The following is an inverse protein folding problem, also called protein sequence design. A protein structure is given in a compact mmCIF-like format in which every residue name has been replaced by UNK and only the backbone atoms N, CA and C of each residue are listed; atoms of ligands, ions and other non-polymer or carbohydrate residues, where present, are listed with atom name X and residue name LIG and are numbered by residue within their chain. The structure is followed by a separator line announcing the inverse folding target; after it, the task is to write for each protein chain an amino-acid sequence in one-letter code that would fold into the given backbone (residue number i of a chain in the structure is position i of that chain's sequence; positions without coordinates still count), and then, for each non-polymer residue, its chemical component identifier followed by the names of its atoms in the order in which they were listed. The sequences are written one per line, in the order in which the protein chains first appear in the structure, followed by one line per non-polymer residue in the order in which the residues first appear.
data_IF_272793168662
#
_entry.id   IF_272793168662
#
_cell.length_a   1.000
_cell.length_b   1.000
_cell.length_c   1.000
_cell.angle_alpha   90.00
_cell.angle_beta   90.00
_cell.angle_gamma   90.00
#
_symmetry.space_group_name_H-M   'P 1'
#
loop_
_entity.id
_entity.type
_entity.pdbx_description
1 polymer ?
#
# COMPACT_ATOMS: atom_id res chain seq x y z
N UNK A 1 -101.44 13.58 -25.42
CA UNK A 1 -100.68 13.06 -26.46
C UNK A 1 -98.90 14.06 -26.81
N UNK A 2 -97.99 13.35 -26.58
CA UNK A 2 -96.90 13.94 -25.67
C UNK A 2 -95.84 12.87 -26.72
N UNK A 3 -95.44 12.83 -27.43
CA UNK A 3 -94.19 12.51 -27.73
C UNK A 3 -92.63 12.05 -27.02
N UNK A 4 -91.96 10.85 -26.55
CA UNK A 4 -91.19 10.49 -25.65
C UNK A 4 -89.94 11.13 -27.10
N UNK A 5 -89.24 11.36 -26.27
CA UNK A 5 -87.50 11.70 -27.17
C UNK A 5 -86.39 10.94 -26.20
N UNK A 6 -86.15 9.74 -26.83
CA UNK A 6 -85.50 8.79 -26.45
C UNK A 6 -83.69 9.60 -26.21
N UNK A 7 -82.85 9.93 -25.58
CA UNK A 7 -81.57 9.97 -25.44
C UNK A 7 -81.07 9.07 -25.71
N UNK A 8 -79.58 9.19 -26.88
CA UNK A 8 -78.93 7.72 -26.37
C UNK A 8 -77.63 8.17 -25.59
N UNK A 9 -77.05 6.68 -25.18
CA UNK A 9 -76.27 6.83 -23.65
C UNK A 9 -75.20 6.53 -24.67
N UNK A 10 -74.47 7.42 -24.97
CA UNK A 10 -72.71 7.48 -25.32
C UNK A 10 -72.09 6.75 -24.25
N UNK A 11 -71.62 5.53 -24.49
CA UNK A 11 -70.16 4.89 -23.52
C UNK A 11 -68.88 5.74 -23.86
N UNK A 12 -68.22 6.56 -22.73
CA UNK A 12 -67.09 6.60 -23.04
C UNK A 12 -65.97 5.56 -22.48
N UNK A 13 -65.57 4.68 -23.31
CA UNK A 13 -64.40 4.01 -23.01
C UNK A 13 -63.05 4.39 -22.84
N UNK A 14 -62.92 4.17 -21.25
CA UNK A 14 -61.71 4.93 -20.53
C UNK A 14 -60.56 3.93 -20.90
N UNK A 15 -59.81 3.51 -21.62
CA UNK A 15 -58.12 3.51 -22.57
C UNK A 15 -57.80 4.31 -21.40
N UNK A 16 -57.11 2.81 -20.16
CA UNK A 16 -56.00 2.93 -19.44
C UNK A 16 -54.87 3.14 -19.85
N UNK A 17 -53.91 3.73 -20.26
CA UNK A 17 -52.76 3.85 -20.34
C UNK A 17 -51.75 3.67 -19.74
N UNK A 18 -51.76 1.86 -19.54
CA UNK A 18 -50.37 1.44 -18.91
C UNK A 18 -49.48 1.53 -19.28
N UNK A 19 -48.52 3.24 -19.00
CA UNK A 19 -46.90 3.40 -18.84
C UNK A 19 -46.41 1.76 -18.45
N UNK A 20 -45.75 1.08 -18.96
CA UNK A 20 -44.72 0.34 -18.86
C UNK A 20 -43.78 0.86 -18.61
N UNK A 21 -43.33 1.65 -17.16
CA UNK A 21 -41.92 2.09 -16.26
C UNK A 21 -40.88 0.99 -16.63
N UNK A 22 -40.30 0.83 -17.67
CA UNK A 22 -39.17 0.20 -17.84
C UNK A 22 -38.62 0.49 -16.81
N UNK A 23 -38.24 -0.38 -15.39
CA UNK A 23 -36.55 0.42 -14.90
C UNK A 23 -35.52 0.35 -15.95
N UNK A 24 -34.84 1.76 -15.94
CA UNK A 24 -33.86 1.59 -16.37
C UNK A 24 -32.78 1.16 -15.40
N UNK A 25 -32.14 0.35 -16.13
CA UNK A 25 -31.19 0.14 -15.55
C UNK A 25 -29.95 0.62 -15.99
N UNK A 26 -29.85 1.78 -14.74
CA UNK A 26 -28.43 2.34 -15.37
C UNK A 26 -27.58 1.59 -15.00
N UNK A 27 -27.17 1.17 -16.04
CA UNK A 27 -25.28 0.16 -15.64
C UNK A 27 -24.77 1.32 -15.06
N UNK A 28 -24.31 0.77 -14.00
CA UNK A 28 -23.16 1.79 -13.06
C UNK A 28 -22.27 1.63 -14.19
N UNK A 29 -21.52 2.50 -14.91
CA UNK A 29 -20.14 1.25 -15.48
C UNK A 29 -19.18 1.48 -14.61
N UNK A 30 -18.66 0.65 -14.97
CA UNK A 30 -17.38 -0.13 -13.86
C UNK A 30 -16.30 1.62 -13.66
N UNK A 31 -16.40 1.68 -12.82
CA UNK A 31 -15.57 3.23 -12.06
C UNK A 31 -14.32 2.86 -12.62
N UNK A 32 -13.68 1.45 -11.88
CA UNK A 32 -12.66 1.22 -12.07
C UNK A 32 -11.94 0.15 -13.65
N UNK A 33 -10.96 0.71 -14.03
CA UNK A 33 -10.30 0.11 -15.53
C UNK A 33 -9.88 -1.45 -15.31
N UNK A 34 -9.50 -1.93 -16.15
CA UNK A 34 -7.89 -2.83 -16.28
C UNK A 34 -8.34 -2.83 -17.55
N UNK A 35 -6.39 -3.02 -17.44
CA UNK A 35 -5.33 -3.68 -18.86
C UNK A 35 -4.82 -4.64 -18.23
N UNK A 36 -4.70 -5.15 -19.74
CA UNK A 36 -3.93 -6.79 -19.26
C UNK A 36 -3.35 -6.91 -20.62
N UNK A 37 -1.96 -7.49 -21.03
CA UNK A 37 -1.18 -8.25 -21.54
C UNK A 37 -0.90 -9.34 -21.15
N UNK A 38 -0.92 -9.89 -22.53
CA UNK A 38 -1.17 -11.36 -22.72
C UNK A 38 -2.27 -12.27 -22.58
N UNK A 39 -2.28 -13.38 -22.18
CA UNK A 39 -2.99 -14.20 -21.98
C UNK A 39 -4.40 -13.73 -21.52
N UNK A 40 -5.56 -13.86 -21.68
CA UNK A 40 -6.94 -13.79 -20.64
C UNK A 40 -7.31 -15.13 -20.16
N UNK A 41 -7.12 -16.24 -20.48
CA UNK A 41 -6.86 -17.74 -19.10
C UNK A 41 -6.51 -17.36 -18.38
N UNK A 42 -6.71 -18.02 -17.36
CA UNK A 42 -6.37 -18.17 -16.01
C UNK A 42 -5.47 -19.48 -16.20
N UNK A 43 -4.33 -19.68 -15.22
CA UNK A 43 -3.48 -20.36 -15.20
C UNK A 43 -3.13 -20.98 -14.01
N UNK A 44 -3.41 -22.57 -13.82
CA UNK A 44 -2.83 -22.24 -12.35
C UNK A 44 -1.69 -23.24 -12.11
N UNK A 45 -0.44 -21.96 -11.92
CA UNK A 45 0.65 -22.24 -11.43
C UNK A 45 1.09 -22.19 -9.61
N UNK A 46 2.10 -22.60 -9.22
CA UNK A 46 2.47 -22.69 -8.00
C UNK A 46 3.65 -21.65 -7.62
N UNK A 47 3.14 -20.02 -7.55
CA UNK A 47 4.62 -18.89 -7.06
C UNK A 47 4.85 -19.50 -6.00
N UNK A 48 5.84 -18.78 -5.99
CA UNK A 48 7.29 -18.79 -4.88
C UNK A 48 6.75 -17.30 -3.82
N UNK A 49 6.88 -17.53 -2.37
CA UNK A 49 6.37 -16.17 -2.09
C UNK A 49 7.63 -15.44 -1.97
N UNK A 50 7.52 -14.51 -1.15
CA UNK A 50 8.89 -13.49 -1.09
C UNK A 50 7.59 -11.96 -1.54
N UNK A 51 8.55 -11.03 -0.46
CA UNK A 51 8.49 -9.33 -0.45
C UNK A 51 9.53 -8.63 -1.36
N UNK A 52 8.98 -7.50 -2.33
CA UNK A 52 9.38 -6.24 -3.06
C UNK A 52 9.08 -4.94 -1.57
N UNK A 53 10.28 -4.73 -0.98
CA UNK A 53 10.28 -3.51 -0.95
C UNK A 53 10.46 -2.13 -1.25
N UNK A 54 9.85 -1.65 -1.79
CA UNK A 54 10.77 -0.36 -2.83
C UNK A 54 10.45 0.75 -2.88
N UNK A 55 11.62 1.76 -2.68
CA UNK A 55 11.24 3.26 -1.59
C UNK A 55 11.10 4.10 -2.51
N UNK A 56 10.76 3.73 -3.90
CA UNK A 56 10.57 4.69 -5.36
C UNK A 56 11.53 5.17 -6.13
N UNK A 57 11.35 6.04 -7.00
CA UNK A 57 12.65 6.09 -8.18
C UNK A 57 12.08 5.32 -9.15
N UNK A 58 13.10 5.47 -10.19
CA UNK A 58 13.08 4.91 -11.64
C UNK A 58 14.06 3.45 -11.76
N UNK A 59 14.94 3.34 -10.84
CA UNK A 59 15.93 1.93 -11.12
C UNK A 59 15.46 1.03 -10.07
N UNK A 60 14.50 -0.07 -10.78
CA UNK A 60 13.52 -0.77 -10.19
C UNK A 60 13.44 -2.49 -10.58
N UNK A 61 14.56 -2.17 -11.38
CA UNK A 61 14.38 -3.86 -12.68
C UNK A 61 14.64 -5.41 -11.52
N UNK A 62 15.77 -4.76 -10.46
CA UNK A 62 16.05 -6.05 -9.78
C UNK A 62 15.04 -6.63 -9.13
N UNK A 63 14.64 -5.71 -8.64
CA UNK A 63 13.05 -6.23 -7.83
C UNK A 63 11.65 -6.38 -8.52
N UNK A 64 11.77 -5.73 -9.51
CA UNK A 64 10.50 -6.64 -11.00
C UNK A 64 10.86 -7.98 -10.91
N UNK A 65 12.28 -8.19 -11.55
CA UNK A 65 13.07 -9.52 -11.98
C UNK A 65 12.50 -10.36 -10.98
N UNK A 66 12.85 -9.89 -9.36
CA UNK A 66 12.40 -10.98 -8.68
C UNK A 66 11.33 -11.75 -8.25
N UNK A 67 10.12 -10.10 -8.51
CA UNK A 67 8.90 -11.13 -8.39
C UNK A 67 8.30 -11.37 -9.49
N UNK A 68 8.66 -11.13 -10.53
CA UNK A 68 8.51 -12.25 -11.59
C UNK A 68 8.79 -13.99 -11.88
N UNK A 69 10.27 -13.64 -11.13
CA UNK A 69 10.99 -14.93 -10.82
C UNK A 69 9.68 -16.01 -10.28
N UNK A 70 9.13 -15.08 -9.17
CA UNK A 70 8.47 -15.92 -8.12
C UNK A 70 7.26 -16.23 -8.48
N UNK A 71 6.46 -15.21 -9.46
CA UNK A 71 5.27 -15.72 -10.07
C UNK A 71 5.27 -17.08 -11.15
N UNK A 72 6.35 -17.42 -11.06
CA UNK A 72 6.47 -18.99 -12.22
C UNK A 72 5.52 -18.96 -13.18
N UNK A 73 5.80 -18.05 -13.73
CA UNK A 73 4.70 -18.50 -15.04
C UNK A 73 3.59 -17.62 -15.16
N UNK A 74 2.87 -17.60 -13.87
CA UNK A 74 1.64 -17.29 -13.63
C UNK A 74 0.80 -15.50 -14.13
N UNK A 75 0.20 -15.05 -13.12
CA UNK A 75 -0.46 -13.93 -13.53
C UNK A 75 0.47 -13.01 -12.81
N UNK A 76 0.95 -11.22 -12.89
CA UNK A 76 1.07 -10.20 -12.84
C UNK A 76 0.22 -9.10 -12.32
N UNK A 77 -0.35 -8.85 -11.13
CA UNK A 77 -1.18 -8.11 -11.17
C UNK A 77 -0.51 -6.74 -10.21
N UNK A 78 -1.09 -5.93 -10.64
CA UNK A 78 -0.88 -4.06 -10.49
C UNK A 78 -1.95 -3.73 -9.77
N UNK A 79 -1.75 -3.26 -9.10
CA UNK A 79 -3.12 -2.23 -8.62
C UNK A 79 -2.62 -0.76 -8.13
N UNK A 80 -3.28 0.11 -8.24
CA UNK A 80 -3.53 1.53 -8.21
C UNK A 80 -4.57 1.90 -7.85
N UNK A 81 -4.49 3.39 -6.92
CA UNK A 81 -5.88 3.81 -6.64
C UNK A 81 -5.73 5.53 -6.79
N UNK A 82 -5.21 5.53 -8.47
CA UNK A 82 -5.26 7.05 -9.00
C UNK A 82 -6.22 6.64 -10.44
N UNK A 83 -6.32 7.99 -10.98
CA UNK A 83 -6.82 8.19 -12.27
C UNK A 83 -6.52 7.97 -13.45
N UNK A 84 -4.51 7.75 -13.66
CA UNK A 84 -4.07 8.27 -14.46
C UNK A 84 -3.57 6.95 -15.41
N UNK A 85 -4.32 6.71 -16.32
CA UNK A 85 -4.46 5.51 -17.24
C UNK A 85 -3.30 5.11 -18.37
N UNK A 86 -2.50 5.94 -18.83
CA UNK A 86 -1.11 5.80 -20.01
C UNK A 86 -0.61 4.90 -19.38
N UNK A 87 -0.12 5.45 -18.01
CA UNK A 87 1.00 4.46 -17.62
C UNK A 87 1.26 3.00 -17.40
N UNK A 88 -0.55 2.71 -17.03
CA UNK A 88 -0.52 0.79 -16.74
C UNK A 88 -0.88 0.22 -18.08
N UNK A 89 -0.77 0.72 -19.33
CA UNK A 89 -0.62 -0.04 -20.75
C UNK A 89 0.80 -0.17 -20.50
N UNK A 90 1.67 0.62 -20.52
CA UNK A 90 3.32 0.83 -20.54
C UNK A 90 3.86 -0.06 -20.09
N UNK A 91 3.40 -0.24 -18.49
CA UNK A 91 4.52 -0.71 -17.48
C UNK A 91 3.74 -2.20 -17.58
N UNK A 92 2.81 -2.76 -17.90
CA UNK A 92 2.47 -4.13 -18.27
C UNK A 92 3.43 -4.51 -19.14
N UNK A 93 3.30 -3.75 -20.84
CA UNK A 93 3.81 -4.29 -21.64
C UNK A 93 5.81 -4.58 -21.60
N UNK A 94 6.20 -3.38 -21.01
CA UNK A 94 7.53 -3.03 -20.47
C UNK A 94 8.09 -4.74 -19.32
N UNK A 95 7.35 -5.10 -18.39
CA UNK A 95 7.05 -5.98 -17.75
C UNK A 95 7.17 -7.44 -18.35
N UNK A 96 5.83 -7.41 -18.97
CA UNK A 96 5.91 -8.58 -19.93
C UNK A 96 6.60 -8.95 -21.41
N UNK A 97 7.56 -8.14 -21.83
CA UNK A 97 8.25 -7.82 -22.55
C UNK A 97 9.79 -8.47 -21.64
N UNK A 98 9.82 -8.79 -20.40
CA UNK A 98 10.97 -9.19 -19.97
C UNK A 98 11.24 -10.55 -18.66
N UNK A 99 9.49 -10.91 -18.41
CA UNK A 99 9.51 -11.72 -17.96
C UNK A 99 8.24 -12.50 -18.68
N UNK A 100 8.67 -14.25 -18.69
CA UNK A 100 8.04 -14.73 -19.23
C UNK A 100 6.47 -15.32 -18.16
N UNK A 101 5.78 -14.38 -18.08
CA UNK A 101 4.72 -14.55 -17.29
C UNK A 101 2.80 -15.24 -17.93
N UNK A 102 2.46 -15.67 -18.02
CA UNK A 102 1.05 -15.63 -18.61
C UNK A 102 0.43 -14.15 -18.92
N UNK A 103 0.26 -13.51 -17.91
CA UNK A 103 -0.14 -11.89 -18.41
C UNK A 103 0.51 -10.95 -17.06
N UNK A 104 0.38 -9.96 -17.72
CA UNK A 104 0.35 -8.94 -16.66
C UNK A 104 -1.04 -8.28 -17.02
N UNK A 105 -1.58 -7.92 -15.59
CA UNK A 105 -2.70 -6.77 -15.72
C UNK A 105 -2.12 -5.61 -14.49
N UNK A 106 -3.11 -4.63 -14.43
CA UNK A 106 -2.85 -3.39 -13.64
C UNK A 106 -4.69 -3.00 -13.96
N UNK A 107 -5.24 -3.38 -12.55
CA UNK A 107 -6.57 -2.64 -12.44
C UNK A 107 -6.03 -1.20 -11.31
N UNK A 108 -6.57 -0.45 -11.87
CA UNK A 108 -7.15 1.41 -11.82
C UNK A 108 -8.23 1.57 -10.96
N UNK A 109 -8.58 1.54 -9.76
CA UNK A 109 -9.36 2.21 -9.01
C UNK A 109 -9.67 3.49 -8.90
N UNK A 110 -10.51 4.04 -9.05
CA UNK A 110 -11.25 5.65 -8.70
C UNK A 110 -11.85 5.81 -7.77
N UNK A 111 -12.70 5.22 -7.13
CA UNK A 111 -13.37 5.39 -5.53
C UNK A 111 -13.18 3.81 -4.82
N UNK A 112 -13.65 4.23 -3.28
CA UNK A 112 -14.20 2.67 -2.80
C UNK A 112 -14.99 2.26 -3.23
N UNK A 113 -16.02 2.31 -3.43
CA UNK A 113 -17.11 1.66 -4.54
C UNK A 113 -16.73 0.68 -5.31
N UNK A 114 -15.81 0.97 -6.19
CA UNK A 114 -14.71 -0.47 -6.76
C UNK A 114 -14.81 -1.41 -6.20
N UNK A 115 -14.32 -1.32 -4.67
CA UNK A 115 -13.86 -2.84 -3.70
C UNK A 115 -14.49 -3.16 -3.45
N UNK A 116 -16.04 -3.36 -3.76
CA UNK A 116 -17.32 -3.82 -3.48
C UNK A 116 -17.22 -4.63 -4.56
N UNK A 117 -17.01 -4.69 -5.63
CA UNK A 117 -17.46 -5.24 -7.29
C UNK A 117 -16.71 -6.82 -7.25
N UNK A 118 -17.47 -7.77 -7.22
CA UNK A 118 -17.02 -9.25 -7.38
C UNK A 118 -15.78 -9.50 -7.94
N UNK A 119 -16.39 -9.32 -8.93
CA UNK A 119 -15.31 -9.05 -10.53
C UNK A 119 -13.82 -8.49 -10.42
N UNK A 120 -13.55 -7.58 -9.43
CA UNK A 120 -12.03 -6.68 -9.39
C UNK A 120 -11.88 -7.97 -7.78
N UNK A 121 -12.33 -8.24 -7.52
CA UNK A 121 -12.20 -9.67 -6.41
C UNK A 121 -11.47 -10.58 -6.39
N UNK A 122 -12.60 -11.38 -7.89
CA UNK A 122 -11.84 -12.26 -8.60
C UNK A 122 -10.81 -12.19 -9.35
N UNK A 123 -10.50 -10.74 -9.68
CA UNK A 123 -8.98 -11.13 -10.78
C UNK A 123 -8.29 -10.76 -9.69
N UNK A 124 -8.45 -10.09 -8.09
CA UNK A 124 -7.52 -9.93 -7.34
C UNK A 124 -6.88 -11.26 -7.09
N UNK A 125 -8.06 -12.41 -6.60
CA UNK A 125 -8.02 -14.01 -6.53
C UNK A 125 -6.75 -14.48 -7.40
N UNK A 126 -7.18 -14.50 -8.16
CA UNK A 126 -6.20 -14.80 -9.49
C UNK A 126 -5.05 -14.23 -9.71
N UNK A 127 -4.62 -13.80 -9.08
CA UNK A 127 -2.79 -13.39 -9.47
C UNK A 127 -2.05 -14.24 -9.08
N UNK A 128 -1.31 -14.78 -9.23
CA UNK A 128 0.29 -15.32 -8.73
C UNK A 128 1.22 -14.09 -8.10
N UNK A 129 1.31 -13.19 -8.46
CA UNK A 129 1.77 -11.79 -7.89
C UNK A 129 0.77 -10.53 -7.67
N UNK A 130 1.10 -10.08 -6.23
CA UNK A 130 0.27 -8.57 -6.48
C UNK A 130 1.64 -7.72 -6.32
N UNK A 131 1.41 -6.61 -6.97
CA UNK A 131 2.45 -5.38 -6.70
C UNK A 131 1.50 -4.04 -6.52
N UNK A 132 1.48 -3.74 -5.34
CA UNK A 132 1.30 -2.03 -4.81
C UNK A 132 2.12 -0.73 -5.37
N UNK A 133 1.62 0.09 -6.44
CA UNK A 133 1.87 0.62 -7.18
C UNK A 133 2.81 2.11 -6.02
N UNK A 134 3.25 3.01 -7.07
CA UNK A 134 2.80 4.52 -6.26
C UNK A 134 1.94 5.11 -6.62
N UNK A 135 1.84 6.15 -6.04
CA UNK A 135 0.60 7.40 -6.03
C UNK A 135 0.40 7.80 -4.51
N UNK A 136 -0.71 7.85 -4.44
CA UNK A 136 -1.33 8.77 -3.05
C UNK A 136 -1.70 7.40 -2.08
N UNK A 137 -0.52 7.19 -1.30
CA UNK A 137 -1.29 5.74 -0.14
C UNK A 137 -2.49 5.91 0.45
N UNK A 138 -2.89 7.57 0.47
CA UNK A 138 -4.62 8.12 1.45
C UNK A 138 -5.52 7.46 0.30
N UNK A 139 -5.21 7.00 -0.98
CA UNK A 139 -6.07 6.30 -2.00
C UNK A 139 -6.25 4.82 -1.49
N UNK A 140 -5.27 4.07 -1.26
CA UNK A 140 -4.93 2.71 -0.54
C UNK A 140 -5.56 2.65 0.33
N UNK A 141 -5.35 3.60 1.70
CA UNK A 141 -6.53 3.18 2.55
C UNK A 141 -7.96 3.77 2.53
N UNK A 142 -7.98 4.12 2.27
CA UNK A 142 -9.51 5.11 2.11
C UNK A 142 -10.31 3.82 0.80
N UNK A 143 -9.64 3.63 -0.05
CA UNK A 143 -10.47 2.28 -1.00
C UNK A 143 -10.60 1.16 -0.61
N UNK A 144 -9.36 0.59 0.09
CA UNK A 144 -8.91 -1.14 0.32
C UNK A 144 -9.56 -1.26 1.57
N UNK A 145 -9.07 -0.40 2.66
CA UNK A 145 -9.29 -0.79 4.43
C UNK A 145 -10.67 -1.34 4.33
N UNK A 146 -11.36 -1.97 4.94
CA UNK A 146 -12.15 -2.85 5.50
C UNK A 146 -13.13 -2.86 4.19
N UNK A 147 -12.67 -3.29 3.26
CA UNK A 147 -13.54 -3.85 2.24
C UNK A 147 -13.06 -5.77 1.81
N UNK A 148 -14.13 -5.53 0.57
CA UNK A 148 -13.96 -6.98 -0.19
C UNK A 148 -12.20 -7.35 -0.71
N UNK A 149 -11.43 -5.89 -0.85
CA UNK A 149 -10.33 -5.81 -1.92
C UNK A 149 -9.39 -6.58 -0.84
N UNK A 150 -9.55 -5.94 0.47
CA UNK A 150 -8.57 -6.43 2.00
C UNK A 150 -8.62 -7.52 2.31
N UNK A 151 -9.94 -7.91 1.97
CA UNK A 151 -10.06 -9.28 2.39
C UNK A 151 -9.09 -10.07 1.39
N UNK A 152 -9.59 -9.94 -0.21
CA UNK A 152 -8.63 -10.97 -1.17
C UNK A 152 -7.36 -10.24 -0.98
N UNK A 153 -6.42 -9.15 -0.66
CA UNK A 153 -5.12 -8.51 -0.35
C UNK A 153 -4.60 -9.96 0.46
N UNK A 154 -5.55 -9.75 1.81
CA UNK A 154 -4.63 -10.42 3.15
C UNK A 154 -5.03 -12.32 2.59
N UNK A 155 -5.85 -12.88 1.71
CA UNK A 155 -5.72 -14.37 1.28
C UNK A 155 -4.76 -14.64 0.91
N UNK A 156 -4.55 -13.78 -0.26
CA UNK A 156 -3.35 -13.69 -0.96
C UNK A 156 -1.50 -13.71 -0.34
N UNK A 157 -1.83 -12.93 0.96
CA UNK A 157 -0.78 -13.06 2.15
C UNK A 157 -0.77 -14.14 2.46
N UNK A 158 -1.87 -14.45 3.29
CA UNK A 158 -2.27 -16.17 3.95
C UNK A 158 -1.53 -17.38 3.06
N UNK A 159 -1.97 -16.66 2.07
CA UNK A 159 -1.12 -18.01 0.77
C UNK A 159 0.01 -18.22 0.48
N UNK A 160 0.82 -17.40 1.01
CA UNK A 160 1.97 -17.34 1.46
C UNK A 160 2.60 -16.60 -0.55
N UNK A 161 1.86 -16.09 -0.78
CA UNK A 161 2.04 -15.67 -2.44
C UNK A 161 3.19 -14.08 -2.42
N UNK A 162 4.01 -13.87 -3.64
CA UNK A 162 4.66 -12.91 -3.67
C UNK A 162 3.75 -11.63 -3.43
N UNK A 163 4.35 -10.73 -3.45
CA UNK A 163 3.56 -9.49 -2.83
C UNK A 163 4.64 -8.24 -2.41
N UNK A 164 4.84 -6.92 -3.63
CA UNK A 164 5.45 -5.83 -3.82
C UNK A 164 4.68 -4.41 -3.92
N UNK A 165 5.53 -3.63 -3.33
CA UNK A 165 4.78 -2.20 -3.47
C UNK A 165 6.16 -1.15 -3.55
N UNK A 166 5.94 -0.19 -4.32
CA UNK A 166 7.02 1.11 -4.41
C UNK A 166 6.35 2.54 -4.03
N UNK A 167 7.24 3.11 -2.87
CA UNK A 167 6.60 4.37 -2.88
C UNK A 167 5.41 4.37 -1.72
N UNK A 168 4.32 5.09 -2.14
CA UNK A 168 2.72 4.30 -1.81
C UNK A 168 2.35 3.19 -1.36
N UNK A 169 2.93 2.44 -2.52
CA UNK A 169 2.32 0.90 -2.27
C UNK A 169 3.55 0.36 -1.48
N UNK A 170 4.68 0.09 -0.95
CA UNK A 170 5.24 0.22 0.15
C UNK A 170 4.94 0.83 1.47
N UNK A 171 4.52 2.33 1.40
CA UNK A 171 4.29 2.77 2.59
C UNK A 171 2.91 2.05 3.27
N UNK A 172 1.99 1.20 2.59
CA UNK A 172 0.99 0.98 3.33
C UNK A 172 0.95 -1.11 3.33
N UNK A 173 2.08 -1.30 3.49
CA UNK A 173 2.85 -3.21 3.26
C UNK A 173 3.05 -3.36 4.98
N UNK A 174 3.60 -2.39 5.23
CA UNK A 174 3.55 -2.56 7.24
C UNK A 174 2.37 -2.74 7.61
N UNK A 175 2.14 -3.42 9.08
CA UNK A 175 1.27 -3.39 9.94
C UNK A 175 0.83 -2.13 10.16
N UNK A 176 1.74 -1.26 10.64
CA UNK A 176 1.34 0.37 10.80
C UNK A 176 1.80 1.01 9.47
N UNK A 177 0.92 2.22 9.05
CA UNK A 177 0.58 2.93 7.70
C UNK A 177 0.88 4.43 8.28
N UNK A 178 1.61 5.03 7.50
CA UNK A 178 1.15 6.57 7.26
C UNK A 178 0.46 6.41 6.13
N UNK A 179 -0.94 7.05 6.71
CA UNK A 179 -1.86 6.77 5.69
C UNK A 179 -2.20 8.21 5.26
N UNK A 180 -1.41 9.10 5.38
CA UNK A 180 -1.49 10.58 4.98
C UNK A 180 -2.85 11.31 4.67
N UNK A 181 -4.06 11.01 4.94
CA UNK A 181 -5.76 11.05 5.17
C UNK A 181 -5.64 12.45 5.03
N UNK A 182 -4.88 13.62 5.68
CA UNK A 182 -5.02 14.68 4.87
C UNK A 182 -4.12 15.48 4.22
N UNK A 183 -2.81 15.06 4.39
CA UNK A 183 -1.83 15.21 3.35
C UNK A 183 -0.05 14.78 4.59
N UNK A 184 0.51 14.84 3.15
CA UNK A 184 1.88 14.37 3.59
C UNK A 184 2.57 15.41 5.08
N UNK A 185 3.19 14.76 5.73
CA UNK A 185 4.13 15.69 6.65
C UNK A 185 5.31 15.99 6.57
N UNK A 186 6.30 16.77 6.69
CA UNK A 186 7.30 17.36 6.55
C UNK A 186 7.93 16.51 7.91
N UNK A 187 9.26 16.28 8.11
CA UNK A 187 10.07 15.93 9.85
C UNK A 187 10.13 17.41 10.57
N UNK A 188 10.23 18.60 10.50
CA UNK A 188 10.22 19.50 11.28
C UNK A 188 8.48 19.44 12.01
N UNK A 189 7.28 19.64 11.43
CA UNK A 189 6.43 19.86 11.70
C UNK A 189 5.87 18.58 12.74
N UNK A 190 6.36 17.51 12.21
CA UNK A 190 5.80 15.92 12.80
C UNK A 190 6.83 16.11 14.34
N UNK A 191 8.01 16.18 14.38
CA UNK A 191 8.63 16.45 15.21
C UNK A 191 7.91 17.68 16.52
N UNK A 192 7.71 18.97 15.71
CA UNK A 192 7.55 19.99 16.73
C UNK A 192 6.09 19.54 17.27
N UNK A 193 5.10 18.71 16.46
CA UNK A 193 3.66 18.45 16.83
C UNK A 193 3.52 16.92 16.54
N UNK A 194 3.91 15.92 17.38
CA UNK A 194 3.40 14.47 17.13
C UNK A 194 1.96 14.14 16.93
N UNK A 195 1.19 14.74 17.80
CA UNK A 195 -0.40 14.73 17.21
C UNK A 195 -0.95 15.86 16.39
N UNK A 196 -0.23 16.27 15.57
CA UNK A 196 -0.23 17.34 14.33
C UNK A 196 -1.62 16.97 13.39
N UNK A 197 -2.54 17.58 13.21
CA UNK A 197 -3.58 16.88 12.14
C UNK A 197 -3.05 15.91 11.28
N UNK A 198 -1.55 15.99 10.24
CA UNK A 198 -1.24 15.54 9.37
C UNK A 198 -0.50 14.15 9.67
N UNK A 199 -0.12 14.04 11.00
CA UNK A 199 -0.35 12.83 11.85
C UNK A 199 -1.17 12.01 11.52
N UNK A 200 -1.51 11.20 10.33
CA UNK A 200 -2.78 10.31 10.53
C UNK A 200 -1.94 8.61 10.43
N UNK A 201 -2.09 8.47 11.16
CA UNK A 201 -1.86 6.59 11.33
C UNK A 201 -2.93 5.64 11.18
N UNK A 202 -2.80 4.60 10.20
CA UNK A 202 -3.71 2.91 10.15
C UNK A 202 -3.15 2.47 10.41
N UNK A 203 -3.74 1.25 11.18
CA UNK A 203 -3.39 -0.05 11.44
C UNK A 203 -3.88 -0.98 10.94
N UNK A 204 -3.76 -2.80 11.04
CA UNK A 204 -4.25 -3.58 11.05
C UNK A 204 -5.45 -3.78 9.65
N UNK A 205 -4.16 -3.35 8.20
CA UNK A 205 -4.60 -3.23 6.86
C UNK A 205 -4.28 -4.04 6.01
N UNK A 206 -2.89 -4.55 5.84
CA UNK A 206 -2.49 -5.73 5.58
C UNK A 206 -1.53 -6.43 6.44
N UNK A 207 -2.29 -8.04 6.49
CA UNK A 207 -1.30 -8.60 7.50
C UNK A 207 -0.12 -9.61 6.67
N UNK A 208 1.04 -9.04 6.85
CA UNK A 208 2.32 -9.63 6.20
C UNK A 208 3.24 -10.31 7.37
N UNK A 209 3.03 -11.20 7.78
CA UNK A 209 3.63 -12.09 8.95
C UNK A 209 5.22 -11.82 9.34
N UNK A 210 5.80 -11.42 8.61
CA UNK A 210 7.53 -10.94 8.77
C UNK A 210 7.12 -8.89 8.77
N UNK A 211 6.20 -8.38 8.50
CA UNK A 211 6.02 -6.90 8.99
C UNK A 211 5.16 -6.29 10.26
N UNK A 212 5.34 -7.38 10.72
CA UNK A 212 4.62 -7.90 12.20
C UNK A 212 5.02 -6.38 13.67
N UNK A 213 4.21 -5.45 13.65
CA UNK A 213 5.59 -4.27 14.55
C UNK A 213 5.68 -3.32 13.84
N UNK A 214 5.35 -3.39 12.32
CA UNK A 214 6.23 -2.46 10.85
C UNK A 214 5.61 -1.55 10.90
N UNK A 215 6.08 -0.39 10.63
CA UNK A 215 5.47 1.09 9.87
C UNK A 215 6.95 1.05 8.72
N UNK A 216 6.41 1.04 7.86
CA UNK A 216 7.72 1.55 6.42
C UNK A 216 7.47 3.14 6.10
N UNK A 217 8.40 3.17 5.49
CA UNK A 217 8.73 4.85 5.12
C UNK A 217 9.78 4.31 3.27
N UNK A 218 8.99 5.85 2.98
CA UNK A 218 9.77 5.32 1.11
C UNK A 218 10.42 6.91 0.99
N UNK A 219 11.24 7.08 0.32
CA UNK A 219 11.88 8.14 -0.43
C UNK A 219 12.63 8.84 0.63
N UNK A 220 13.13 7.93 1.39
CA UNK A 220 13.55 8.37 2.59
C UNK A 220 14.73 9.44 3.29
N UNK A 221 16.08 9.21 2.34
CA UNK A 221 16.81 10.10 2.37
C UNK A 221 16.19 11.34 1.47
N UNK A 222 15.99 11.26 0.19
CA UNK A 222 15.75 12.09 -0.83
C UNK A 222 15.04 13.21 -0.32
N UNK A 223 14.10 12.78 0.50
CA UNK A 223 12.78 14.05 1.15
C UNK A 223 12.75 13.81 2.33
N UNK A 224 13.91 13.44 2.95
CA UNK A 224 14.39 14.01 4.60
C UNK A 224 13.29 13.29 5.33
N UNK A 225 13.05 12.07 5.06
CA UNK A 225 11.84 11.92 5.75
C UNK A 225 12.06 11.33 7.41
N UNK A 226 13.35 10.98 7.98
CA UNK A 226 13.51 10.48 9.00
C UNK A 226 12.80 11.20 10.40
N UNK A 227 12.89 12.49 10.47
CA UNK A 227 12.35 12.85 11.70
C UNK A 227 10.57 12.36 11.80
N UNK A 228 10.15 12.28 10.55
CA UNK A 228 8.74 12.15 10.48
C UNK A 228 8.46 10.55 11.16
N UNK A 229 9.68 9.49 10.55
CA UNK A 229 9.28 8.57 11.01
C UNK A 229 9.39 8.27 12.31
N UNK A 230 10.61 8.68 13.34
CA UNK A 230 10.54 8.51 14.38
C UNK A 230 9.17 8.91 15.11
N UNK A 231 8.71 10.06 14.99
CA UNK A 231 7.38 10.42 15.49
C UNK A 231 6.24 9.54 14.94
N UNK A 232 6.29 8.80 14.08
CA UNK A 232 5.18 7.49 13.75
C UNK A 232 5.72 6.60 14.95
N UNK A 233 6.81 6.04 14.95
CA UNK A 233 7.25 4.89 15.89
C UNK A 233 6.85 5.34 17.42
N UNK A 234 7.16 6.64 17.78
CA UNK A 234 6.65 7.37 19.03
C UNK A 234 5.31 7.26 19.43
N UNK A 235 4.43 7.26 17.97
CA UNK A 235 3.04 7.26 18.17
C UNK A 235 2.66 6.13 18.21
N UNK A 236 2.94 5.15 17.75
CA UNK A 236 2.53 3.86 17.96
C UNK A 236 2.42 3.14 19.22
N UNK A 237 4.31 3.76 20.22
CA UNK A 237 4.10 2.93 21.16
C UNK A 237 3.37 4.12 21.93
N UNK A 238 3.46 5.52 21.94
CA UNK A 238 2.41 6.02 22.85
C UNK A 238 1.35 5.77 22.73
N UNK A 239 0.40 5.42 21.89
CA UNK A 239 -1.16 4.94 21.83
C UNK A 239 -1.27 4.03 22.18
N UNK A 240 0.08 3.07 22.48
CA UNK A 240 -0.02 1.46 23.07
C UNK A 240 -0.45 0.50 21.92
N UNK A 241 -0.14 0.74 20.86
CA UNK A 241 -0.61 0.00 19.69
C UNK A 241 0.41 -1.55 19.65
N UNK A 242 1.64 -0.72 19.98
CA UNK A 242 2.82 -2.37 20.20
C UNK A 242 3.69 -1.77 21.75
N UNK A 243 4.12 -2.65 22.07
CA UNK A 243 5.24 -2.87 22.82
C UNK A 243 6.58 -2.50 22.56
N UNK A 244 6.53 -2.62 21.66
CA UNK A 244 7.82 -2.64 20.46
C UNK A 244 7.83 -2.36 19.06
N UNK A 245 8.05 -1.66 18.46
CA UNK A 245 8.15 -0.98 16.79
C UNK A 245 9.34 -1.17 16.25
N UNK A 246 8.82 -1.37 15.15
CA UNK A 246 9.82 -1.66 13.91
C UNK A 246 9.87 -0.55 12.71
N UNK A 247 10.76 -0.20 12.16
CA UNK A 247 10.33 0.79 10.74
C UNK A 247 11.61 0.15 9.96
N UNK A 248 11.00 0.22 8.19
CA UNK A 248 11.52 -0.18 7.00
C UNK A 248 11.86 1.13 6.52
N UNK A 249 12.77 1.77 6.37
CA UNK A 249 13.22 2.87 5.98
C UNK A 249 13.56 2.90 4.22
N UNK A 250 13.45 3.27 3.28
CA UNK A 250 13.80 2.96 2.07
C UNK A 250 13.79 4.16 1.11
N UNK A 251 15.38 3.94 0.33
CA UNK A 251 15.77 5.42 -0.27
C UNK A 251 14.84 5.34 -1.85
N UNK A 252 15.16 5.88 -2.27
CA UNK A 252 14.44 6.06 -3.45
C UNK A 252 15.95 5.26 -4.35
N UNK A 253 15.24 4.40 -5.35
CA UNK A 253 16.27 3.66 -6.33
C UNK A 253 16.74 2.69 -5.34
N UNK A 254 16.88 2.19 -4.56
CA UNK A 254 16.38 1.09 -3.41
C UNK A 254 15.27 0.39 -3.25
N UNK A 255 15.92 -0.91 -2.85
CA UNK A 255 14.88 -1.83 -2.54
C UNK A 255 15.38 -3.24 -1.32
N UNK A 256 14.34 -3.78 -0.87
CA UNK A 256 14.62 -5.05 0.17
C UNK A 256 13.84 -6.21 -0.57
N UNK A 257 14.61 -7.22 -1.14
CA UNK A 257 14.10 -8.65 -2.01
C UNK A 257 13.90 -9.50 -0.39
N UNK A 258 13.02 -9.89 -0.02
CA UNK A 258 12.54 -10.33 1.42
C UNK A 258 12.08 -12.06 1.14
N UNK A 259 13.05 -13.00 1.00
CA UNK A 259 12.61 -14.39 1.31
C UNK A 259 11.73 -14.63 2.12
N UNK A 260 11.35 -16.02 1.81
CA UNK A 260 9.50 -16.42 2.84
C UNK A 260 10.55 -16.76 3.95
N UNK A 261 11.98 -16.68 4.34
CA UNK A 261 12.22 -17.29 5.29
C UNK A 261 12.45 -15.61 6.66
N UNK A 262 12.66 -15.16 5.75
CA UNK A 262 13.08 -13.46 6.09
C UNK A 262 14.26 -12.92 6.10
N UNK A 263 15.47 -13.76 5.05
CA UNK A 263 16.40 -13.15 4.44
C UNK A 263 16.18 -11.83 3.32
N UNK A 264 16.58 -11.06 3.42
CA UNK A 264 16.42 -9.64 2.80
C UNK A 264 17.77 -9.40 2.24
N UNK A 265 17.69 -9.37 0.98
CA UNK A 265 18.93 -8.44 0.27
C UNK A 265 18.63 -7.38 -0.59
N UNK A 266 19.40 -6.64 0.08
CA UNK A 266 19.49 -5.11 -0.10
C UNK A 266 20.10 -4.80 -2.10
N UNK A 267 19.13 -3.84 -2.22
CA UNK A 267 19.49 -3.69 -3.42
C UNK A 267 19.21 -2.01 -3.96
N UNK A 268 20.47 -1.73 -5.07
CA UNK A 268 20.51 -0.07 -4.85
C UNK A 268 20.78 0.71 -4.03
N UNK A 269 20.44 1.44 -3.56
CA UNK A 269 20.06 2.80 -2.43
C UNK A 269 20.60 2.19 -0.59
N UNK A 270 20.83 3.10 0.09
CA UNK A 270 20.66 2.85 1.56
C UNK A 270 19.15 2.81 1.94
N UNK A 271 19.30 1.54 3.06
CA UNK A 271 18.28 1.19 3.37
C UNK A 271 18.25 1.01 5.24
N UNK A 272 17.07 1.68 5.53
CA UNK A 272 17.27 1.77 7.52
C UNK A 272 16.51 0.84 8.22
N UNK A 273 16.75 0.25 8.53
CA UNK A 273 15.82 -0.53 9.48
C UNK A 273 15.98 0.15 11.01
N UNK A 274 15.01 0.43 11.70
CA UNK A 274 14.93 0.97 13.50
C UNK A 274 13.85 0.18 14.18
N UNK A 275 14.63 0.23 15.02
CA UNK A 275 13.62 -0.61 16.27
C UNK A 275 13.80 0.46 18.03
N UNK A 276 12.67 0.33 18.05
CA UNK A 276 12.18 0.90 19.93
C UNK A 276 11.68 -0.21 20.39
N UNK A 277 11.67 -0.14 21.78
CA UNK A 277 10.88 -0.41 22.36
C UNK A 277 10.62 0.14 24.10
N UNK A 278 11.14 1.26 24.60
CA UNK A 278 10.56 2.15 24.96
C UNK A 278 9.83 3.36 24.46
N UNK A 279 8.97 4.06 25.01
CA UNK A 279 7.93 4.97 25.71
C UNK A 279 8.60 6.29 25.12
N UNK A 280 8.26 6.91 24.51
CA UNK A 280 8.63 8.46 24.05
C UNK A 280 8.76 9.03 25.60
N UNK A 281 9.73 10.01 26.32
CA UNK A 281 9.86 10.67 27.40
C UNK A 281 8.78 11.86 27.32
N UNK A 282 8.41 12.06 25.96
CA UNK A 282 7.29 13.24 25.67
C UNK A 282 6.58 13.28 24.05
N UNK A 283 5.53 11.99 24.38
CA UNK A 283 4.89 12.89 22.95
C UNK A 283 3.89 13.56 23.13
N UNK A 284 2.92 14.69 22.55
CA UNK A 284 2.06 15.08 23.26
C UNK A 284 1.70 16.22 22.07
N UNK A 285 0.55 16.35 22.17
CA UNK A 285 0.09 17.54 21.16
C UNK A 285 0.81 19.04 21.21
N UNK A 286 1.55 19.63 20.57
CA UNK A 286 1.77 20.90 20.43
C UNK A 286 3.16 20.94 21.26
N UNK A 287 3.55 20.07 21.42
CA UNK A 287 4.60 19.54 22.11
C UNK A 287 5.93 18.75 21.30
N UNK A 288 7.34 19.28 21.34
CA UNK A 288 8.25 18.78 20.55
C UNK A 288 8.49 17.59 21.36
N UNK A 289 9.02 16.23 20.35
CA UNK A 289 9.20 15.05 20.70
C UNK A 289 10.20 14.88 21.25
N UNK A 290 10.72 14.59 22.78
CA UNK A 290 11.36 13.41 22.97
C UNK A 290 10.96 11.97 22.86
N UNK A 291 11.80 11.37 22.54
CA UNK A 291 12.35 10.21 22.08
C UNK A 291 13.88 9.86 21.73
N UNK A 292 14.40 8.69 23.07
CA UNK A 292 15.49 8.02 23.48
C UNK A 292 15.68 6.26 22.82
N UNK A 293 17.27 6.14 22.85
CA UNK A 293 17.01 4.76 22.56
C UNK A 293 16.37 4.15 21.39
N UNK A 294 16.86 4.78 19.99
CA UNK A 294 16.55 3.93 19.03
C UNK A 294 17.63 3.83 18.25
N UNK A 295 17.71 2.18 18.05
CA UNK A 295 18.42 1.39 17.55
C UNK A 295 18.28 1.63 15.93
N UNK A 296 18.65 2.04 15.11
CA UNK A 296 19.25 1.91 13.81
C UNK A 296 20.35 0.85 13.27
N UNK A 297 19.82 0.72 11.82
CA UNK A 297 20.66 -0.61 11.38
C UNK A 297 20.74 -0.01 9.66
N UNK A 298 21.97 0.52 9.31
CA UNK A 298 22.02 1.29 7.80
C UNK A 298 22.21 0.21 7.08
N UNK A 299 21.88 -0.36 5.95
CA UNK A 299 22.43 -1.07 5.10
C UNK A 299 22.26 -0.84 3.38
N UNK A 300 23.40 -1.30 2.95
CA UNK A 300 23.54 -0.46 1.67
C UNK A 300 23.93 -2.08 0.60
N UNK A 301 23.48 -1.86 -0.82
CA UNK A 301 23.44 -2.46 -2.04
C UNK A 301 24.19 -3.91 -1.89
N UNK A 302 24.21 -4.76 -2.23
CA UNK A 302 24.43 -6.33 -1.52
C UNK A 302 24.65 -6.81 -0.22
N UNK A 303 24.46 -5.88 0.79
CA UNK A 303 24.27 -6.20 2.35
C UNK A 303 22.85 -7.14 2.42
N UNK A 304 22.60 -7.69 3.48
CA UNK A 304 21.58 -8.68 3.77
C UNK A 304 20.82 -8.12 4.96
N UNK A 305 20.11 -8.35 5.47
CA UNK A 305 19.10 -8.02 6.69
C UNK A 305 18.14 -9.17 6.87
N UNK A 306 18.64 -9.59 8.28
CA UNK A 306 16.95 -10.79 8.38
C UNK A 306 15.60 -10.41 9.33
N UNK A 307 14.74 -10.66 8.39
CA UNK A 307 13.89 -9.52 9.20
C UNK A 307 12.96 -10.10 10.19
N UNK A 308 13.19 -11.76 10.17
CA UNK A 308 12.29 -12.25 11.12
C UNK A 308 13.25 -12.24 12.89
N UNK A 309 14.25 -11.98 12.26
CA UNK A 309 15.54 -12.23 13.91
C UNK A 309 15.49 -10.56 13.78
N UNK A 310 15.46 -10.11 13.12
CA UNK A 310 15.60 -8.49 12.89
C UNK A 310 17.04 -7.52 13.12
N UNK A 311 18.20 -8.62 12.54
CA UNK A 311 19.41 -9.15 12.62
C UNK A 311 20.02 -8.42 11.50
N UNK A 312 21.33 -8.44 10.98
CA UNK A 312 22.25 -8.10 10.36
C UNK A 312 24.16 -8.53 10.68
N UNK A 313 25.13 -9.16 9.75
CA UNK A 313 26.30 -9.44 10.44
C UNK A 313 26.73 -8.20 9.67
N UNK A 314 26.52 -7.52 8.51
CA UNK A 314 26.63 -6.24 7.89
C UNK A 314 25.88 -5.12 7.78
N UNK A 315 26.61 -3.72 7.59
CA UNK A 315 26.26 -2.77 7.64
C UNK A 315 26.68 -1.83 9.08
N UNK A 316 26.00 -0.94 9.38
CA UNK A 316 26.33 0.18 10.59
C UNK A 316 25.09 0.09 11.52
N UNK A 317 25.29 -0.24 12.80
CA UNK A 317 24.72 0.20 13.68
C UNK A 317 24.96 1.04 14.58
N UNK A 318 23.63 2.48 15.14
CA UNK A 318 24.41 3.40 15.84
C UNK A 318 22.65 3.72 16.15
N UNK A 319 22.45 4.53 17.34
CA UNK A 319 21.70 5.04 17.51
C UNK A 319 20.97 6.17 17.68
N UNK A 320 19.72 6.44 17.56
CA UNK A 320 19.21 7.73 17.53
C UNK A 320 18.71 7.87 18.61
N UNK A 321 18.37 9.65 18.60
CA UNK A 321 17.51 10.10 19.93
C UNK A 321 16.80 11.44 19.38
N UNK A 322 15.77 11.84 19.76
CA UNK A 322 14.60 13.17 19.84
C UNK A 322 15.03 13.73 20.96
N UNK A 323 15.95 15.03 20.66
CA UNK A 323 15.67 16.21 21.66
C UNK A 323 15.19 17.50 21.62
N UNK A 324 13.74 18.10 21.99
CA UNK A 324 13.62 18.81 22.41
C UNK A 324 13.26 19.13 20.42
N UNK A 325 12.53 18.01 19.92
CA UNK A 325 12.46 18.04 18.25
C UNK A 325 13.78 18.22 17.54
N UNK A 326 14.74 17.58 17.73
CA UNK A 326 16.11 17.82 16.98
C UNK A 326 16.54 16.68 17.32
N UNK A 327 16.62 15.51 16.14
CA UNK A 327 17.22 14.45 15.88
C UNK A 327 18.54 14.67 16.23
N UNK A 328 19.45 13.22 16.88
CA UNK A 328 20.64 13.21 17.13
C UNK A 328 21.23 11.98 17.20
N UNK A 329 22.16 11.74 16.73
CA UNK A 329 23.01 10.40 16.26
C UNK A 329 24.20 10.00 17.73
N UNK A 330 23.88 8.45 18.13
CA UNK A 330 25.28 8.09 19.20
C UNK A 330 25.87 6.84 18.26
N UNK A 331 27.06 7.27 17.84
CA UNK A 331 27.93 8.20 17.60
C UNK A 331 27.53 9.29 17.32
N UNK A 332 27.64 11.10 17.48
CA UNK A 332 27.60 11.64 16.71
C UNK A 332 28.06 12.33 15.24
N UNK A 333 29.51 11.09 15.20
CA UNK A 333 30.04 11.07 13.53
C UNK A 333 29.13 10.31 12.91
N UNK A 334 28.30 9.57 13.04
CA UNK A 334 27.49 8.64 12.24
C UNK A 334 26.69 9.70 11.12
N UNK A 335 26.23 10.72 11.50
CA UNK A 335 25.39 11.76 11.36
C UNK A 335 23.70 11.01 11.61
N UNK A 336 22.98 11.61 10.98
CA UNK A 336 21.44 10.81 10.93
C UNK A 336 20.88 10.11 10.10
N UNK A 337 21.79 9.83 8.98
CA UNK A 337 21.49 8.99 8.17
C UNK A 337 22.64 8.32 7.64
#
# INVERSE_FOLDING_TARGET
MVPSSRIPFRVFGFIAFVACLSPNAFADEAKWKYFREGNPADISVQPRGGLALMGGGSKQDEAFKFLCERTNGGDFLILRANTEDDYAQKVNKEIKAVCPLNSVGTIVFASREDSDDPKLVQIINQAETIFLAGGDQSNYVRFWQDTPVEGALNRHIAEGKPIGGSSAGLAVLGEFAFAAIIDTIHSPDALADPYGNKVTLSRDFLKIPLLVDTITDTHFVKRNRLGRLLVFMARILQDGWADRVRAIAVDEDAAVLVEPDGAGKIVGGPVYFLTASQRPEKCAHKTPLEFKSIQVHKAVAGQTFDLKTWTSTQGDGYRLSVVNGKVQSDPASHGVY
#
